data_IF_404677458410
#
_entry.id   IF_404677458410
#
_cell.length_a   1.000
_cell.length_b   1.000
_cell.length_c   1.000
_cell.angle_alpha   90.00
_cell.angle_beta   90.00
_cell.angle_gamma   90.00
#
_symmetry.space_group_name_H-M   'P 1'
#
loop_
_entity.id
_entity.type
_entity.pdbx_description
1 polymer ?
#
# COMPACT_ATOMS: atom_id res chain seq x y z
N UNK A 1 -17.52 -59.42 -33.76
CA UNK A 1 -18.51 -60.44 -32.83
C UNK A 1 -17.67 -60.65 -31.57
N UNK A 2 -18.16 -59.58 -30.48
CA UNK A 2 -19.16 -59.89 -29.60
C UNK A 2 -18.30 -61.13 -28.35
N UNK A 3 -17.96 -60.69 -27.64
CA UNK A 3 -18.96 -60.11 -25.79
C UNK A 3 -18.35 -59.91 -24.71
N UNK A 4 -18.21 -59.41 -24.01
CA UNK A 4 -18.57 -59.11 -22.61
C UNK A 4 -18.05 -60.29 -21.91
N UNK A 5 -17.27 -59.76 -20.42
CA UNK A 5 -17.32 -60.59 -19.78
C UNK A 5 -16.46 -59.89 -18.42
N UNK A 6 -16.93 -59.32 -17.55
CA UNK A 6 -16.69 -58.95 -16.39
C UNK A 6 -15.45 -58.40 -15.52
N UNK A 7 -15.72 -57.46 -15.05
CA UNK A 7 -14.69 -56.32 -14.13
C UNK A 7 -15.28 -57.27 -12.84
N UNK A 8 -14.38 -57.84 -12.25
CA UNK A 8 -14.94 -58.06 -10.61
C UNK A 8 -13.59 -57.55 -9.70
N UNK A 9 -13.93 -56.54 -9.04
CA UNK A 9 -13.33 -55.45 -8.13
C UNK A 9 -12.69 -56.67 -7.28
N UNK A 10 -11.82 -57.14 -6.68
CA UNK A 10 -11.15 -57.56 -5.47
C UNK A 10 -10.28 -56.46 -4.98
N UNK A 11 -10.99 -55.41 -3.86
CA UNK A 11 -10.51 -54.76 -2.94
C UNK A 11 -9.60 -55.56 -2.20
N UNK A 12 -8.05 -55.66 -2.20
CA UNK A 12 -6.81 -55.78 -1.35
C UNK A 12 -6.42 -54.42 -0.46
N UNK A 13 -6.90 -54.27 0.04
CA UNK A 13 -7.05 -53.15 1.05
C UNK A 13 -5.47 -53.64 1.41
N UNK A 14 -4.79 -52.73 0.79
CA UNK A 14 -3.53 -51.81 1.11
C UNK A 14 -3.41 -51.23 2.53
N UNK A 15 -3.19 -51.73 3.83
CA UNK A 15 -2.94 -50.82 5.08
C UNK A 15 -1.77 -50.29 4.31
N UNK A 16 -1.81 -49.29 4.04
CA UNK A 16 0.24 -48.36 3.82
C UNK A 16 -0.24 -48.21 5.50
N UNK A 17 0.33 -49.17 6.02
CA UNK A 17 1.27 -48.67 7.33
C UNK A 17 2.34 -48.01 6.90
N UNK A 18 1.44 -46.80 7.78
CA UNK A 18 2.83 -45.61 8.07
C UNK A 18 3.86 -46.14 8.63
N UNK A 19 4.50 -46.61 8.73
CA UNK A 19 6.08 -46.41 9.45
C UNK A 19 6.60 -45.32 9.84
N UNK A 20 5.99 -45.14 11.45
CA UNK A 20 6.64 -44.24 11.74
C UNK A 20 8.14 -44.23 12.40
N UNK A 21 8.95 -43.94 11.29
CA UNK A 21 10.48 -43.60 11.78
C UNK A 21 10.81 -42.20 12.71
N UNK A 22 11.58 -42.89 13.73
CA UNK A 22 12.03 -41.86 14.43
C UNK A 22 12.97 -40.98 13.51
N UNK A 23 12.46 -39.63 13.01
CA UNK A 23 13.59 -38.96 11.94
C UNK A 23 14.20 -37.90 12.85
N UNK A 24 15.11 -37.22 12.90
CA UNK A 24 16.09 -36.79 14.12
C UNK A 24 15.44 -35.12 13.58
N UNK A 25 16.00 -34.20 14.29
CA UNK A 25 15.53 -32.94 15.09
C UNK A 25 15.99 -31.93 13.61
N UNK A 26 15.65 -32.43 12.47
CA UNK A 26 15.85 -31.73 11.30
C UNK A 26 15.31 -32.09 9.69
N UNK A 27 14.48 -33.19 9.68
CA UNK A 27 14.19 -33.28 8.51
C UNK A 27 12.71 -32.96 8.37
N UNK A 28 12.43 -32.03 7.44
CA UNK A 28 10.86 -31.86 6.88
C UNK A 28 10.50 -32.93 6.37
N UNK A 29 9.10 -34.15 5.97
CA UNK A 29 8.60 -34.22 5.21
C UNK A 29 8.15 -33.32 3.80
N UNK A 30 8.44 -34.06 2.45
CA UNK A 30 7.35 -33.45 1.28
C UNK A 30 6.05 -33.12 1.62
N UNK A 31 5.30 -33.32 2.86
CA UNK A 31 3.90 -33.30 3.40
C UNK A 31 3.83 -32.32 4.13
N UNK A 32 4.71 -31.97 4.90
CA UNK A 32 4.88 -30.92 6.04
C UNK A 32 5.05 -29.86 5.38
N UNK A 33 5.56 -30.02 4.34
CA UNK A 33 6.62 -29.01 3.90
C UNK A 33 5.26 -28.19 2.66
N UNK A 34 4.00 -28.92 1.59
CA UNK A 34 3.01 -28.40 1.34
C UNK A 34 2.23 -27.97 2.07
N UNK A 35 2.26 -28.77 3.06
CA UNK A 35 0.90 -28.43 4.40
C UNK A 35 1.91 -26.82 5.22
N UNK A 36 2.43 -26.56 5.30
CA UNK A 36 3.23 -25.16 6.03
C UNK A 36 2.97 -24.34 5.10
N UNK A 37 3.59 -24.81 3.31
CA UNK A 37 3.02 -23.58 2.27
C UNK A 37 2.01 -23.73 2.29
N UNK A 38 1.08 -24.46 2.22
CA UNK A 38 -0.34 -23.87 1.99
C UNK A 38 -1.10 -23.02 3.59
N UNK A 39 -0.46 -23.77 4.66
CA UNK A 39 -1.01 -22.78 5.80
C UNK A 39 -0.17 -21.03 5.93
N UNK A 40 0.57 -21.03 5.39
CA UNK A 40 1.44 -19.84 5.80
C UNK A 40 1.01 -18.56 4.40
N UNK A 41 0.46 -19.26 3.32
CA UNK A 41 -0.50 -18.85 2.58
C UNK A 41 -1.56 -17.95 2.54
N UNK A 42 -2.55 -19.42 3.52
CA UNK A 42 -3.16 -18.75 4.21
C UNK A 42 -3.40 -17.70 5.29
N UNK A 43 -2.29 -17.27 5.69
CA UNK A 43 -2.35 -16.03 6.27
C UNK A 43 -1.68 -16.79 8.04
N UNK A 44 -1.35 -17.81 8.14
CA UNK A 44 -1.36 -18.45 9.26
C UNK A 44 -0.14 -17.50 10.50
N UNK A 45 -0.54 -17.44 11.75
CA UNK A 45 0.73 -17.20 12.68
C UNK A 45 1.99 -17.79 12.47
N UNK A 46 3.10 -17.41 12.87
CA UNK A 46 4.56 -18.10 12.59
C UNK A 46 4.69 -18.62 14.03
N UNK A 47 3.08 -18.07 15.23
CA UNK A 47 3.75 -18.68 16.33
C UNK A 47 2.57 -19.76 16.42
N UNK A 48 1.50 -19.83 15.75
CA UNK A 48 0.50 -20.77 15.96
C UNK A 48 1.05 -22.58 14.67
N UNK A 49 1.83 -21.86 13.80
CA UNK A 49 3.09 -22.80 12.99
C UNK A 49 4.30 -23.19 14.15
N UNK A 50 4.78 -22.25 14.86
CA UNK A 50 5.30 -22.96 16.16
C UNK A 50 4.85 -24.23 16.94
N UNK A 51 3.92 -23.82 17.32
CA UNK A 51 3.05 -24.77 18.06
C UNK A 51 2.81 -26.03 17.25
N UNK A 52 1.92 -25.71 16.42
CA UNK A 52 1.55 -27.00 15.16
C UNK A 52 2.45 -28.17 15.17
N UNK A 53 3.66 -27.72 14.75
CA UNK A 53 4.74 -28.01 14.18
C UNK A 53 6.05 -28.64 15.45
N UNK A 54 5.46 -28.32 16.68
CA UNK A 54 6.07 -27.95 17.61
C UNK A 54 7.92 -27.83 17.34
N UNK A 55 8.08 -27.06 16.70
CA UNK A 55 9.74 -26.34 16.10
C UNK A 55 9.76 -24.88 16.71
N UNK A 56 10.77 -24.19 16.65
CA UNK A 56 10.81 -22.93 16.89
C UNK A 56 10.36 -22.33 16.17
N UNK A 57 9.98 -20.83 16.25
CA UNK A 57 9.47 -20.21 15.36
C UNK A 57 10.30 -19.22 14.12
N UNK A 58 12.06 -19.61 14.51
CA UNK A 58 13.19 -19.47 14.00
C UNK A 58 12.98 -20.62 13.01
N UNK A 59 13.14 -21.82 13.26
CA UNK A 59 13.37 -22.91 12.21
C UNK A 59 12.13 -22.98 11.13
N UNK A 60 11.31 -22.26 11.61
CA UNK A 60 9.76 -22.32 10.66
C UNK A 60 9.99 -20.64 9.97
N UNK A 61 10.34 -19.70 10.19
CA UNK A 61 10.59 -18.91 9.65
C UNK A 61 11.79 -18.73 8.40
N UNK A 62 12.77 -19.86 9.02
CA UNK A 62 14.17 -20.20 8.22
C UNK A 62 13.99 -21.34 7.06
N UNK A 63 12.53 -22.20 7.31
CA UNK A 63 12.07 -23.03 6.21
C UNK A 63 11.27 -22.49 5.46
N UNK A 64 10.03 -21.42 5.62
CA UNK A 64 9.43 -20.54 4.44
C UNK A 64 10.42 -19.66 3.80
N UNK A 65 11.33 -18.86 4.53
CA UNK A 65 12.28 -18.37 3.32
C UNK A 65 13.08 -19.47 2.21
N UNK A 66 13.30 -20.71 2.66
CA UNK A 66 14.27 -21.56 1.83
C UNK A 66 12.90 -22.10 0.99
N UNK A 67 11.48 -22.20 1.24
CA UNK A 67 10.61 -22.51 0.41
C UNK A 67 10.00 -21.28 -0.59
N UNK A 68 10.91 -20.39 -0.48
CA UNK A 68 10.61 -19.55 -1.39
C UNK A 68 8.91 -18.18 -0.68
N UNK A 69 8.69 -18.80 0.20
CA UNK A 69 8.13 -17.91 0.58
C UNK A 69 8.56 -16.63 1.76
N UNK A 70 9.02 -15.00 0.69
CA UNK A 70 9.35 -13.84 1.41
C UNK A 70 8.71 -13.96 2.75
N UNK A 71 9.03 -14.65 4.07
CA UNK A 71 8.30 -13.86 5.35
C UNK A 71 8.43 -12.48 5.66
N UNK A 72 8.41 -11.65 4.62
CA UNK A 72 8.06 -9.99 4.92
C UNK A 72 6.70 -9.95 5.76
N UNK A 73 6.84 -9.60 6.88
CA UNK A 73 5.72 -9.24 7.59
C UNK A 73 5.13 -7.85 7.20
N UNK A 74 3.79 -8.26 7.19
CA UNK A 74 2.77 -6.58 6.30
C UNK A 74 2.91 -7.07 4.81
N UNK A 75 1.61 -7.60 4.51
CA UNK A 75 1.02 -7.09 2.81
C UNK A 75 0.56 -5.23 3.42
N UNK A 76 1.73 -4.61 3.08
CA UNK A 76 1.30 -3.37 2.89
C UNK A 76 0.21 -3.09 1.71
N UNK A 77 -0.76 -2.85 1.54
CA UNK A 77 -1.92 -2.49 0.89
C UNK A 77 -1.60 -0.83 0.48
N UNK A 78 -0.11 -0.65 -0.58
CA UNK A 78 0.41 0.85 -0.55
C UNK A 78 -0.51 1.24 -1.79
N UNK A 79 -1.88 1.29 -2.16
CA UNK A 79 -2.24 2.21 -2.86
C UNK A 79 -3.99 2.62 -2.13
N UNK A 80 -3.45 3.53 -0.72
CA UNK A 80 -4.93 4.19 -1.23
C UNK A 80 -5.59 5.54 -2.13
N UNK A 81 -6.83 5.77 -2.39
CA UNK A 81 -7.30 6.15 -3.34
C UNK A 81 -7.15 7.47 -2.81
N UNK A 82 -6.30 8.25 -3.46
CA UNK A 82 -6.09 9.59 -3.51
C UNK A 82 -7.18 10.52 -3.50
N UNK A 83 -8.12 11.02 -2.69
CA UNK A 83 -9.57 11.69 -2.85
C UNK A 83 -8.68 13.75 -3.23
N UNK A 84 -9.03 13.91 -4.05
CA UNK A 84 -9.16 15.13 -4.71
C UNK A 84 -9.55 16.18 -3.95
N UNK A 85 -10.31 17.16 -3.49
CA UNK A 85 -10.67 18.12 -2.79
C UNK A 85 -11.15 18.77 -3.79
N UNK A 86 -12.71 18.77 -3.51
CA UNK A 86 -12.98 19.59 -4.73
C UNK A 86 -12.87 21.59 -4.66
N UNK A 87 -12.21 21.64 -3.16
CA UNK A 87 -11.97 23.13 -2.77
C UNK A 87 -10.76 22.98 -2.04
N UNK A 88 -9.91 24.19 -2.70
CA UNK A 88 -8.26 24.26 -2.00
C UNK A 88 -8.32 24.44 -0.71
N UNK A 89 -7.51 23.35 0.25
CA UNK A 89 -7.44 23.88 1.43
C UNK A 89 -7.14 25.41 1.56
N UNK A 90 -7.51 25.91 3.01
CA UNK A 90 -7.03 26.85 3.53
C UNK A 90 -5.22 27.12 3.79
N UNK A 91 -4.92 28.40 4.03
CA UNK A 91 -3.51 28.21 4.12
C UNK A 91 -3.28 27.93 5.93
N UNK A 92 -4.61 27.75 6.69
CA UNK A 92 -4.52 27.98 8.27
C UNK A 92 -4.63 26.17 8.60
N UNK A 93 -5.55 25.75 7.65
CA UNK A 93 -5.67 23.91 7.68
C UNK A 93 -4.57 23.45 7.19
N UNK A 94 -3.94 24.05 6.33
CA UNK A 94 -2.46 23.37 5.84
C UNK A 94 -1.35 23.43 7.25
N UNK A 95 -1.51 24.78 7.44
CA UNK A 95 -0.61 25.23 9.03
C UNK A 95 -0.82 24.62 10.00
N UNK A 96 -1.79 23.82 10.10
CA UNK A 96 -2.52 23.57 11.44
C UNK A 96 -2.16 22.00 11.37
N UNK A 97 -2.30 20.91 10.08
CA UNK A 97 -1.50 19.99 9.76
C UNK A 97 0.11 19.81 9.85
N UNK A 98 0.97 21.09 9.59
CA UNK A 98 1.86 20.86 9.55
C UNK A 98 2.78 21.32 10.61
N UNK A 99 2.45 21.52 11.67
CA UNK A 99 2.58 22.42 12.63
C UNK A 99 2.25 20.68 13.63
N UNK A 100 1.41 19.92 13.45
CA UNK A 100 0.85 19.05 14.05
C UNK A 100 2.04 17.75 13.78
N UNK A 101 2.35 17.68 12.60
CA UNK A 101 3.52 16.75 12.05
C UNK A 101 4.86 17.28 13.25
N UNK A 102 4.99 18.33 12.93
CA UNK A 102 6.10 19.02 13.63
C UNK A 102 6.09 18.66 15.17
N UNK A 103 4.87 18.76 15.61
CA UNK A 103 5.44 18.43 17.32
C UNK A 103 5.28 17.05 17.59
N UNK A 104 4.80 16.19 16.26
CA UNK A 104 5.32 14.40 16.20
C UNK A 104 7.27 14.67 16.27
N UNK A 105 7.48 15.80 15.20
CA UNK A 105 8.48 15.59 14.96
C UNK A 105 9.80 15.61 16.42
N UNK A 106 9.03 16.07 17.05
CA UNK A 106 9.93 16.86 18.42
C UNK A 106 9.85 15.35 19.63
N UNK A 107 8.88 14.63 19.26
CA UNK A 107 8.79 13.28 20.52
C UNK A 107 10.35 12.08 20.17
N UNK A 108 10.46 11.50 21.50
CA UNK A 108 11.69 10.97 21.61
C UNK A 108 11.03 9.77 20.89
N UNK A 109 11.63 8.71 20.66
CA UNK A 109 11.42 7.36 19.86
C UNK A 109 10.87 7.28 18.52
N UNK A 110 10.63 8.30 17.46
CA UNK A 110 10.97 8.14 16.04
C UNK A 110 11.72 7.33 15.45
N UNK A 111 10.87 6.33 15.07
CA UNK A 111 11.66 5.67 13.80
C UNK A 111 12.26 6.10 12.14
N UNK A 112 13.34 5.67 11.54
CA UNK A 112 13.99 6.26 10.78
C UNK A 112 12.68 6.60 9.38
N UNK A 113 11.59 5.63 9.34
CA UNK A 113 10.95 5.98 8.64
C UNK A 113 9.70 7.03 8.76
N UNK A 114 9.75 7.10 9.66
CA UNK A 114 8.78 8.61 10.61
C UNK A 114 9.03 9.28 10.45
N UNK A 115 10.69 10.00 10.49
CA UNK A 115 11.37 11.23 10.28
C UNK A 115 11.83 10.98 9.04
N UNK A 116 11.04 10.28 8.00
CA UNK A 116 11.48 10.57 6.75
C UNK A 116 9.94 10.94 6.26
N UNK A 117 8.60 10.68 6.75
CA UNK A 117 7.47 11.18 6.66
C UNK A 117 7.18 12.48 6.93
N UNK A 118 7.72 12.57 8.26
CA UNK A 118 7.39 14.57 7.99
C UNK A 118 8.75 14.91 7.56
N UNK A 119 9.87 14.56 6.99
CA UNK A 119 10.67 15.43 6.70
C UNK A 119 9.81 15.70 4.90
N UNK A 120 8.81 14.81 4.69
CA UNK A 120 7.98 14.66 3.40
C UNK A 120 7.20 15.66 2.92
N UNK A 121 6.25 15.85 4.92
CA UNK A 121 5.18 16.53 4.81
C UNK A 121 5.87 18.32 4.96
N UNK A 122 6.99 18.52 5.53
CA UNK A 122 7.69 19.37 5.20
C UNK A 122 8.05 20.28 4.10
N UNK A 123 8.32 19.49 3.09
CA UNK A 123 8.49 19.51 1.78
C UNK A 123 7.24 19.92 0.83
N UNK A 124 6.62 18.96 1.23
CA UNK A 124 5.07 19.08 0.92
C UNK A 124 4.62 20.60 0.71
N UNK A 125 4.64 21.27 2.03
CA UNK A 125 4.54 22.26 2.54
C UNK A 125 5.06 23.31 1.87
N UNK A 126 6.44 23.01 1.96
CA UNK A 126 7.21 24.50 0.76
C UNK A 126 6.50 24.93 -0.48
N UNK A 127 6.26 23.36 -1.25
CA UNK A 127 5.86 23.31 -2.23
C UNK A 127 4.41 23.90 -2.56
N UNK A 128 3.67 23.30 -1.77
CA UNK A 128 2.02 24.31 -1.56
C UNK A 128 2.27 25.85 -1.46
N UNK A 129 3.05 26.33 -0.60
CA UNK A 129 2.77 27.69 -0.38
C UNK A 129 3.02 28.28 -1.29
N UNK A 130 4.65 28.23 -1.89
CA UNK A 130 4.99 28.29 -2.91
C UNK A 130 3.65 28.44 -4.50
N UNK A 131 3.38 27.58 -4.57
CA UNK A 131 2.18 27.55 -5.74
C UNK A 131 0.98 28.50 -5.27
N UNK A 132 0.75 28.27 -3.88
CA UNK A 132 -0.57 29.06 -3.59
C UNK A 132 -0.50 30.69 -3.71
N UNK A 133 1.05 31.24 -3.50
CA UNK A 133 1.70 32.24 -4.43
C UNK A 133 1.26 32.93 -5.32
N UNK A 134 1.63 31.88 -6.25
CA UNK A 134 1.72 31.88 -7.76
C UNK A 134 -0.03 31.88 -7.94
N UNK A 135 -0.66 31.07 -7.91
CA UNK A 135 -2.13 31.31 -7.68
C UNK A 135 -2.76 32.86 -7.35
N UNK A 136 -2.51 32.77 -6.18
CA UNK A 136 -2.79 34.63 -6.00
C UNK A 136 -2.61 35.52 -7.28
N UNK A 137 -1.11 35.36 -7.79
CA UNK A 137 -0.47 36.03 -8.63
C UNK A 137 -1.70 35.91 -10.18
N UNK A 138 -1.80 34.86 -10.46
CA UNK A 138 -2.55 34.88 -11.34
C UNK A 138 -4.27 35.35 -11.46
N UNK A 139 -4.23 34.77 -9.95
CA UNK A 139 -5.49 35.49 -9.92
C UNK A 139 -5.89 37.44 -10.19
N UNK A 140 -5.01 37.96 -9.60
CA UNK A 140 -4.62 39.42 -9.96
C UNK A 140 -4.06 39.63 -11.37
N UNK A 141 -3.77 38.53 -12.07
CA UNK A 141 -3.21 39.37 -13.37
C UNK A 141 -4.46 39.05 -14.43
N UNK A 142 -5.52 38.07 -13.97
CA UNK A 142 -6.73 37.78 -14.56
C UNK A 142 -7.48 39.04 -14.41
N UNK A 143 -7.75 39.55 -13.31
CA UNK A 143 -8.81 40.28 -12.76
C UNK A 143 -8.19 41.91 -13.57
N UNK A 144 -7.09 41.95 -13.99
CA UNK A 144 -6.73 42.99 -14.57
C UNK A 144 -6.97 42.95 -16.10
N UNK A 145 -7.21 42.10 -16.16
CA UNK A 145 -7.04 41.62 -18.12
C UNK A 145 -8.70 41.87 -18.36
N UNK A 146 -9.66 41.21 -17.33
CA UNK A 146 -10.82 41.25 -17.64
C UNK A 146 -10.97 42.71 -17.67
N UNK A 147 -10.63 43.68 -16.76
CA UNK A 147 -10.39 45.00 -16.36
C UNK A 147 -10.40 46.13 -18.15
N UNK A 148 -9.04 45.73 -18.29
CA UNK A 148 -8.39 45.79 -19.66
C UNK A 148 -9.22 45.38 -20.85
N UNK A 149 -9.79 44.51 -20.86
CA UNK A 149 -10.98 43.88 -21.93
C UNK A 149 -12.36 45.15 -21.92
N UNK A 150 -12.82 45.17 -20.74
CA UNK A 150 -14.01 46.22 -20.32
C UNK A 150 -13.24 47.76 -21.06
N UNK A 151 -12.32 48.10 -20.42
CA UNK A 151 -12.09 49.28 -21.17
C UNK A 151 -11.89 49.30 -22.84
N UNK A 152 -11.08 48.45 -23.17
CA UNK A 152 -10.88 48.33 -24.81
C UNK A 152 -11.73 48.09 -25.48
N UNK A 153 -13.38 47.32 -24.60
CA UNK A 153 -15.05 47.21 -25.19
C UNK A 153 -15.40 48.72 -25.56
N UNK A 154 -15.46 49.32 -24.08
CA UNK A 154 -15.46 50.73 -23.93
C UNK A 154 -15.22 51.72 -25.14
N UNK A 155 -14.08 51.58 -24.98
CA UNK A 155 -13.25 53.18 -26.09
C UNK A 155 -13.80 52.13 -27.47
N UNK A 156 -13.87 50.85 -27.81
CA UNK A 156 -14.21 50.73 -29.33
C UNK A 156 -15.44 51.20 -29.34
N UNK A 157 -16.44 51.38 -28.32
CA UNK A 157 -17.85 51.62 -28.37
C UNK A 157 -17.96 53.14 -28.52
N UNK A 158 -17.02 53.66 -27.88
CA UNK A 158 -16.78 55.25 -28.08
C UNK A 158 -16.60 55.53 -29.39
N UNK A 159 -15.24 55.15 -30.33
CA UNK A 159 -14.49 55.31 -31.63
C UNK A 159 -15.84 55.17 -32.52
N UNK A 160 -16.58 54.27 -32.44
CA UNK A 160 -17.51 53.63 -33.14
C UNK A 160 -18.80 54.91 -33.28
N UNK A 161 -19.31 55.39 -32.52
CA UNK A 161 -20.35 56.58 -32.11
C UNK A 161 -19.62 58.08 -32.31
N UNK A 162 -18.19 57.90 -32.33
CA UNK A 162 -17.77 59.03 -32.42
C UNK A 162 -17.43 59.19 -34.47
N UNK A 163 -17.39 58.50 -34.99
CA UNK A 163 -17.24 58.41 -36.51
C UNK A 163 -18.73 58.10 -37.68
N UNK A 164 -19.82 58.78 -36.71
CA UNK A 164 -21.24 58.66 -37.69
C UNK A 164 -21.60 59.97 -37.02
#
# INVERSE_FOLDING_TARGET
MSENGSIVFVQEKTETKTIKQKRGPGTWSRTEEQELLKLAQQGASIEALAEKYKRSPEAIKKKLQRLGLNVVAGKLDLTGVLEIPQELPSLEEVLKIVAAALYKACQSGLGKTELQRLDTIATLYKAYAAGLEQYVGYKKIEAKLLELEKKYAELASKAQGSAA
#
